data_IF_580803755075
#
_entry.id   IF_580803755075
#
_cell.length_a   1.000
_cell.length_b   1.000
_cell.length_c   1.000
_cell.angle_alpha   90.00
_cell.angle_beta   90.00
_cell.angle_gamma   90.00
#
_symmetry.space_group_name_H-M   'P 1'
#
loop_
_entity.id
_entity.type
_entity.pdbx_description
1 polymer ?
#
# COMPACT_ATOMS: atom_id res chain seq x y z
N UNK A 1 6.67 3.73 -20.82
CA UNK A 1 5.27 2.94 -21.39
C UNK A 1 4.44 2.93 -20.13
N UNK A 2 3.13 2.55 -19.97
CA UNK A 2 2.08 2.27 -18.97
C UNK A 2 0.74 1.99 -19.37
N UNK A 3 -0.07 1.92 -18.41
CA UNK A 3 -1.67 1.53 -19.52
C UNK A 3 -2.58 2.80 -19.22
N UNK A 4 -2.85 3.03 -20.85
CA UNK A 4 -3.59 3.89 -21.24
C UNK A 4 -5.32 3.64 -20.49
N UNK A 5 -6.29 4.63 -19.82
CA UNK A 5 -7.71 4.41 -20.04
C UNK A 5 -8.43 4.21 -21.13
N UNK A 6 -9.48 3.15 -21.18
CA UNK A 6 -10.09 3.12 -22.10
C UNK A 6 -11.22 3.30 -22.33
N UNK A 7 -11.34 4.48 -23.10
CA UNK A 7 -12.43 5.84 -23.11
C UNK A 7 -13.18 6.29 -24.43
N UNK A 8 -11.51 5.82 -25.65
CA UNK A 8 -11.78 6.36 -27.18
C UNK A 8 -12.92 5.50 -27.38
N UNK A 9 -13.86 6.14 -28.07
CA UNK A 9 -15.52 5.73 -28.90
C UNK A 9 -16.80 5.53 -27.99
N UNK A 10 -16.27 5.60 -26.36
CA UNK A 10 -17.44 5.69 -25.63
C UNK A 10 -18.44 6.34 -25.37
N UNK A 11 -18.38 7.82 -26.75
CA UNK A 11 -19.33 8.66 -26.65
C UNK A 11 -19.91 9.45 -25.49
N UNK A 12 -18.62 9.98 -24.35
CA UNK A 12 -18.81 10.37 -22.93
C UNK A 12 -18.89 11.91 -23.18
N UNK A 13 -18.51 12.50 -24.44
CA UNK A 13 -18.69 13.97 -24.55
C UNK A 13 -20.19 14.24 -24.97
N UNK A 14 -20.85 13.03 -25.57
CA UNK A 14 -22.19 13.21 -25.90
C UNK A 14 -23.11 13.06 -25.37
N UNK A 15 -22.86 12.86 -23.69
CA UNK A 15 -23.34 12.85 -22.28
C UNK A 15 -23.31 13.36 -21.77
N UNK A 16 -21.84 14.21 -21.54
CA UNK A 16 -21.62 15.37 -20.55
C UNK A 16 -20.40 14.53 -19.54
N UNK A 17 -20.03 13.26 -19.76
CA UNK A 17 -19.31 12.95 -18.52
C UNK A 17 -17.63 13.31 -19.19
N UNK A 18 -17.19 14.21 -17.72
CA UNK A 18 -16.11 14.77 -17.85
C UNK A 18 -14.69 14.04 -17.56
N UNK A 19 -13.60 13.31 -18.70
CA UNK A 19 -12.22 12.98 -18.47
C UNK A 19 -10.93 13.77 -17.79
N UNK A 20 -10.19 13.72 -17.07
CA UNK A 20 -8.90 13.99 -17.02
C UNK A 20 -8.42 14.51 -17.98
N UNK A 21 -6.55 14.56 -17.97
CA UNK A 21 -5.61 15.26 -19.15
C UNK A 21 -5.62 14.12 -19.42
N UNK A 22 -5.21 12.82 -18.88
CA UNK A 22 -5.14 11.37 -18.71
C UNK A 22 -5.90 10.71 -19.83
N UNK A 23 -7.29 11.15 -20.19
CA UNK A 23 -8.65 10.32 -20.95
C UNK A 23 -9.03 9.43 -19.65
N UNK A 24 -8.97 9.78 -18.39
CA UNK A 24 -9.51 8.75 -17.29
C UNK A 24 -11.08 9.46 -16.79
N UNK A 25 -11.87 8.88 -16.38
CA UNK A 25 -12.98 9.24 -16.51
C UNK A 25 -12.85 9.88 -15.11
N UNK A 26 -13.48 11.01 -14.54
CA UNK A 26 -13.18 11.80 -13.86
C UNK A 26 -14.35 11.52 -12.58
N UNK A 27 -14.33 10.99 -11.36
CA UNK A 27 -15.30 10.59 -10.39
C UNK A 27 -15.07 10.94 -9.46
N UNK A 28 -15.86 10.80 -8.39
CA UNK A 28 -16.07 11.45 -6.80
C UNK A 28 -15.63 10.72 -5.92
N UNK A 29 -15.85 9.95 -4.64
CA UNK A 29 -15.32 9.44 -3.86
C UNK A 29 -16.12 8.26 -3.82
N UNK A 30 -17.50 8.51 -4.67
CA UNK A 30 -18.93 7.15 -4.57
C UNK A 30 -18.86 6.98 -6.24
N UNK A 31 -17.40 7.18 -6.66
CA UNK A 31 -17.73 6.47 -8.00
C UNK A 31 -18.54 7.11 -9.10
N UNK A 32 -19.35 8.24 -8.93
CA UNK A 32 -19.94 8.96 -9.83
C UNK A 32 -19.13 9.47 -10.30
N UNK A 33 -19.60 10.12 -11.95
CA UNK A 33 -19.04 11.13 -12.99
C UNK A 33 -19.81 12.41 -12.79
N UNK A 34 -19.20 13.26 -13.63
CA UNK A 34 -19.67 13.98 -13.85
C UNK A 34 -21.71 14.13 -13.80
N UNK A 35 -22.05 13.24 -14.70
CA UNK A 35 -23.46 12.66 -14.69
C UNK A 35 -24.29 11.80 -13.77
N UNK A 36 -25.16 12.36 -12.74
CA UNK A 36 -25.70 11.49 -11.63
C UNK A 36 -26.30 10.36 -11.84
N UNK A 37 -26.06 10.16 -13.01
CA UNK A 37 -26.49 8.60 -13.65
C UNK A 37 -25.54 7.61 -13.85
N UNK A 38 -24.28 7.88 -14.29
CA UNK A 38 -23.11 6.86 -14.87
C UNK A 38 -21.74 7.36 -13.50
N UNK A 39 -21.92 5.73 -13.19
CA UNK A 39 -20.79 6.09 -12.19
C UNK A 39 -19.48 5.27 -13.39
N UNK A 40 -18.35 4.93 -12.56
CA UNK A 40 -16.80 4.63 -13.57
C UNK A 40 -15.86 3.70 -12.24
N UNK A 41 -15.21 2.84 -12.54
CA UNK A 41 -14.48 2.15 -11.72
C UNK A 41 -13.14 1.31 -11.88
N UNK A 42 -12.29 1.11 -11.81
CA UNK A 42 -11.05 0.54 -12.06
C UNK A 42 -10.03 1.37 -12.78
N UNK A 43 -9.47 0.88 -13.87
CA UNK A 43 -8.50 1.42 -14.34
C UNK A 43 -9.06 2.31 -15.79
N UNK A 44 -9.84 2.25 -15.49
CA UNK A 44 -10.59 3.51 -16.61
C UNK A 44 -11.21 5.14 -15.94
N UNK A 45 -11.04 4.97 -14.39
CA UNK A 45 -10.38 6.18 -13.58
C UNK A 45 -9.28 6.60 -13.36
N UNK A 46 -8.06 5.57 -13.96
CA UNK A 46 -6.52 6.39 -13.67
C UNK A 46 -6.11 6.48 -11.81
N UNK A 47 -7.32 5.91 -11.08
CA UNK A 47 -7.02 5.82 -9.28
C UNK A 47 -5.82 4.74 -8.75
N UNK A 48 -6.00 3.78 -8.76
CA UNK A 48 -5.26 2.64 -8.17
C UNK A 48 -6.06 1.25 -9.49
N UNK A 49 -4.54 1.42 -10.00
CA UNK A 49 -4.83 -0.28 -11.31
C UNK A 49 -4.59 -1.17 -10.72
N UNK A 50 -5.31 -1.87 -9.68
CA UNK A 50 -5.48 -2.93 -9.49
C UNK A 50 -6.91 -3.87 -9.43
N UNK A 51 -6.65 -4.93 -9.45
CA UNK A 51 -8.11 -5.75 -9.75
C UNK A 51 -8.40 -5.91 -8.05
N UNK A 52 -8.44 -6.11 -7.30
CA UNK A 52 -9.03 -5.99 -6.01
C UNK A 52 -9.35 -4.62 -5.57
N UNK A 53 -9.50 -3.22 -6.37
CA UNK A 53 -9.46 -2.14 -5.79
C UNK A 53 -11.17 -2.30 -6.83
N UNK A 54 -10.85 -2.38 -8.06
CA UNK A 54 -11.97 -2.44 -8.88
C UNK A 54 -13.37 -3.17 -8.59
N UNK A 55 -12.82 -4.21 -7.53
CA UNK A 55 -13.44 -5.51 -7.58
C UNK A 55 -14.39 -4.59 -5.81
N UNK A 56 -13.59 -4.00 -5.05
CA UNK A 56 -13.97 -3.16 -4.19
C UNK A 56 -14.93 -1.71 -4.26
N UNK A 57 -14.39 -1.22 -5.28
CA UNK A 57 -15.29 0.01 -5.82
C UNK A 57 -16.82 -0.09 -6.67
N UNK A 58 -16.57 -1.41 -7.80
CA UNK A 58 -17.81 -2.28 -7.99
C UNK A 58 -18.76 -2.49 -6.57
N UNK A 59 -18.50 -3.06 -5.98
CA UNK A 59 -19.42 -3.99 -4.36
C UNK A 59 -19.88 -2.43 -3.70
N UNK A 60 -18.66 -0.91 -3.78
CA UNK A 60 -19.46 0.07 -3.16
C UNK A 60 -20.65 0.39 -3.74
N UNK A 61 -20.31 0.56 -5.08
CA UNK A 61 -21.34 0.99 -6.08
C UNK A 61 -22.64 0.18 -6.06
N UNK A 62 -22.70 -1.27 -6.00
CA UNK A 62 -23.75 -1.72 -6.07
C UNK A 62 -24.50 -1.97 -4.49
N UNK A 63 -23.67 -1.87 -3.17
CA UNK A 63 -24.25 -1.78 -2.17
C UNK A 63 -25.37 -0.12 -1.77
N UNK A 64 -24.31 0.88 -2.52
CA UNK A 64 -24.97 1.56 -2.36
C UNK A 64 -26.42 2.74 -3.07
N UNK A 65 -26.47 1.93 -4.49
CA UNK A 65 -27.01 1.89 -5.37
C UNK A 65 -28.42 0.84 -5.27
N UNK A 66 -28.07 -0.27 -4.58
CA UNK A 66 -29.18 -1.54 -4.84
C UNK A 66 -29.42 -2.36 -3.37
N UNK A 67 -28.77 -1.86 -2.71
CA UNK A 67 -28.82 -2.66 -0.89
C UNK A 67 -28.90 -1.73 0.19
N UNK A 68 -29.61 -0.60 -0.04
CA UNK A 68 -29.54 0.74 0.78
C UNK A 68 -28.42 0.81 2.10
N UNK A 69 -26.88 0.65 1.36
CA UNK A 69 -26.03 0.53 2.34
C UNK A 69 -24.65 1.03 1.75
N UNK A 70 -25.19 2.48 2.11
CA UNK A 70 -24.26 3.53 1.07
C UNK A 70 -22.59 3.08 1.94
N UNK A 71 -21.42 2.63 0.90
CA UNK A 71 -20.66 2.42 1.37
C UNK A 71 -19.67 3.40 0.30
N UNK A 72 -18.75 4.01 1.04
CA UNK A 72 -17.21 4.29 0.10
C UNK A 72 -16.15 3.23 -0.38
N UNK A 73 -15.51 2.75 -1.15
CA UNK A 73 -14.25 2.56 -1.71
C UNK A 73 -13.18 2.83 -0.77
N UNK A 74 -12.28 2.69 0.16
CA UNK A 74 -11.50 3.47 1.03
C UNK A 74 -10.04 2.74 0.33
N UNK A 75 -9.84 4.11 -0.56
CA UNK A 75 -7.95 4.18 -1.22
C UNK A 75 -7.25 4.25 -0.29
N UNK A 76 -7.23 4.48 0.86
CA UNK A 76 -6.06 4.72 1.84
C UNK A 76 -5.15 3.33 1.88
N UNK A 77 -4.27 3.16 1.90
CA UNK A 77 -3.36 2.48 2.59
C UNK A 77 -3.80 0.64 1.62
N UNK A 78 -3.81 0.84 0.36
CA UNK A 78 -4.36 -0.35 -0.17
C UNK A 78 -2.71 -1.41 -0.42
N UNK A 79 -2.65 -2.19 -0.02
CA UNK A 79 -1.72 -3.07 -0.17
C UNK A 79 -1.14 -3.36 -1.96
N UNK A 80 -0.21 -3.60 -2.08
CA UNK A 80 0.53 -3.67 -3.53
C UNK A 80 1.65 -4.36 -3.24
N UNK A 81 1.78 -5.20 -4.64
CA UNK A 81 2.70 -6.51 -4.59
C UNK A 81 3.59 -6.30 -6.05
N UNK A 82 4.86 -6.57 -6.13
CA UNK A 82 5.12 -6.61 -7.36
C UNK A 82 5.65 -8.35 -7.35
N UNK A 83 5.42 -9.11 -8.20
CA UNK A 83 5.78 -10.52 -7.87
C UNK A 83 7.22 -11.15 -8.78
N UNK A 84 8.04 -9.95 -8.89
CA UNK A 84 9.73 -10.07 -8.25
C UNK A 84 10.04 -11.72 -8.48
N UNK A 85 11.29 -12.07 -8.73
CA UNK A 85 12.44 -12.88 -7.81
C UNK A 85 13.43 -11.86 -6.71
N UNK A 86 13.68 -11.63 -5.78
CA UNK A 86 12.51 -12.22 -4.66
C UNK A 86 11.06 -11.40 -4.82
N UNK A 87 10.12 -11.68 -4.07
CA UNK A 87 8.66 -10.46 -4.63
C UNK A 87 8.58 -9.42 -3.51
N UNK A 88 8.03 -7.97 -3.91
CA UNK A 88 8.04 -6.78 -3.11
C UNK A 88 6.60 -6.73 -2.71
N UNK A 89 6.46 -6.80 -1.28
CA UNK A 89 5.30 -6.06 -0.68
C UNK A 89 4.93 -4.86 0.06
N UNK A 90 4.10 -4.06 -0.15
CA UNK A 90 3.94 -3.15 0.42
C UNK A 90 2.52 -3.01 1.09
N UNK A 91 2.79 -1.89 1.81
CA UNK A 91 1.46 -1.07 2.40
C UNK A 91 1.53 0.22 3.39
N UNK A 92 0.65 0.86 3.01
CA UNK A 92 0.68 2.61 3.81
C UNK A 92 1.79 3.38 2.91
N UNK A 93 2.62 4.68 3.83
CA UNK A 93 3.24 5.79 3.13
C UNK A 93 4.84 4.94 3.22
N UNK A 94 5.64 4.94 2.13
CA UNK A 94 6.73 5.01 2.11
C UNK A 94 7.81 6.49 3.29
N UNK A 95 9.12 6.23 3.42
CA UNK A 95 9.39 7.28 4.19
C UNK A 95 9.64 8.16 3.28
N UNK A 96 9.46 8.74 2.32
CA UNK A 96 9.70 9.61 1.57
C UNK A 96 8.08 10.63 1.17
N UNK A 97 7.11 9.87 1.33
CA UNK A 97 5.69 10.04 1.96
C UNK A 97 5.48 10.58 2.86
N UNK A 98 5.72 9.87 4.07
CA UNK A 98 5.95 10.24 5.16
C UNK A 98 6.63 11.13 5.60
N UNK A 99 7.45 11.68 5.13
CA UNK A 99 8.73 12.99 5.37
C UNK A 99 7.93 14.46 4.75
N UNK A 100 6.82 13.91 3.91
CA UNK A 100 6.39 15.07 3.00
C UNK A 100 5.22 15.19 3.94
N UNK A 101 4.72 14.34 4.76
CA UNK A 101 3.44 14.82 5.49
C UNK A 101 3.61 15.27 7.14
N UNK A 102 4.42 14.43 7.31
CA UNK A 102 4.92 14.60 8.81
C UNK A 102 6.15 15.10 9.28
N UNK A 103 6.86 15.76 8.64
CA UNK A 103 8.30 16.62 8.27
C UNK A 103 9.43 15.46 8.75
N UNK A 104 9.90 15.66 9.63
CA UNK A 104 11.53 15.36 9.69
C UNK A 104 11.19 13.98 11.42
N UNK A 105 9.85 14.28 11.82
CA UNK A 105 9.28 13.54 13.45
C UNK A 105 8.54 12.41 12.83
N UNK A 106 9.28 11.94 11.68
CA UNK A 106 9.37 10.13 11.22
C UNK A 106 10.50 9.11 11.56
N UNK A 107 10.14 8.01 12.08
CA UNK A 107 10.72 7.13 13.04
C UNK A 107 11.10 5.73 11.69
N UNK A 108 12.01 5.26 11.49
CA UNK A 108 12.28 4.21 10.72
C UNK A 108 13.08 3.12 11.25
N UNK A 109 12.63 2.12 10.76
CA UNK A 109 12.87 0.75 11.55
C UNK A 109 13.06 -0.04 10.16
N UNK A 110 14.55 -1.15 10.27
CA UNK A 110 15.04 -1.44 8.85
C UNK A 110 15.39 -3.36 9.64
N UNK A 111 15.18 -4.38 8.87
CA UNK A 111 15.80 -5.11 9.06
C UNK A 111 16.38 -5.56 7.66
N UNK A 112 17.46 -6.16 7.71
CA UNK A 112 18.15 -7.31 6.97
C UNK A 112 18.68 -8.54 6.98
N UNK A 113 18.38 -9.63 6.60
CA UNK A 113 19.19 -10.82 7.21
C UNK A 113 18.53 -11.76 6.22
N UNK A 114 19.53 -12.52 6.07
CA UNK A 114 19.60 -14.01 5.03
C UNK A 114 18.18 -15.07 5.79
N UNK A 115 17.18 -15.40 5.26
CA UNK A 115 16.07 -16.18 6.18
C UNK A 115 16.53 -17.59 6.52
N UNK A 116 16.27 -18.04 7.54
CA UNK A 116 16.53 -19.07 7.80
C UNK A 116 16.15 -20.45 6.96
N UNK A 117 15.10 -20.06 5.99
CA UNK A 117 14.91 -21.68 5.12
C UNK A 117 16.54 -21.75 4.28
N UNK A 118 16.95 -20.58 3.76
CA UNK A 118 18.47 -20.26 3.66
C UNK A 118 19.26 -20.74 3.63
N UNK A 119 19.19 -20.85 4.81
CA UNK A 119 20.61 -21.84 5.74
C UNK A 119 21.07 -22.59 5.18
N UNK A 120 19.72 -23.59 5.06
CA UNK A 120 19.78 -25.00 4.51
C UNK A 120 20.37 -24.98 3.50
N UNK A 121 19.58 -24.97 2.19
CA UNK A 121 19.86 -24.78 0.61
C UNK A 121 20.76 -23.89 0.38
N UNK A 122 21.95 -22.89 1.38
CA UNK A 122 23.09 -22.25 0.97
C UNK A 122 22.99 -21.14 -0.18
N UNK A 123 21.06 -20.87 -0.50
CA UNK A 123 20.85 -19.68 -0.93
C UNK A 123 21.44 -18.59 -0.44
N UNK A 124 22.09 -17.52 -1.03
CA UNK A 124 22.14 -15.93 -0.52
C UNK A 124 20.84 -14.78 -0.66
N UNK A 125 20.33 -15.27 -1.10
CA UNK A 125 18.79 -14.38 -1.37
C UNK A 125 18.77 -13.73 0.31
N UNK A 126 18.73 -12.92 0.22
CA UNK A 126 18.32 -11.76 1.54
C UNK A 126 16.58 -11.08 1.76
N UNK A 127 16.47 -11.12 2.91
CA UNK A 127 15.13 -10.32 2.74
C UNK A 127 15.52 -8.77 3.44
N UNK A 128 14.32 -7.58 2.89
CA UNK A 128 14.69 -6.60 3.57
C UNK A 128 13.49 -5.78 4.16
N UNK A 129 13.08 -5.73 5.25
CA UNK A 129 11.38 -4.68 5.97
C UNK A 129 12.41 -3.61 6.55
N UNK A 130 11.37 -2.97 6.31
CA UNK A 130 10.91 -1.48 6.73
C UNK A 130 9.65 -1.36 7.47
N UNK A 131 9.74 -0.44 8.60
CA UNK A 131 8.59 0.44 9.48
C UNK A 131 8.92 1.77 9.12
N UNK A 132 7.61 2.39 8.57
CA UNK A 132 7.75 3.52 8.57
C UNK A 132 6.95 3.99 10.05
N UNK A 133 7.10 4.94 10.85
CA UNK A 133 5.99 5.17 12.06
C UNK A 133 6.07 6.84 12.26
N UNK A 134 5.02 7.16 12.69
CA UNK A 134 4.85 8.91 13.12
C UNK A 134 5.57 8.58 14.80
N UNK A 135 6.62 9.30 14.46
CA UNK A 135 7.43 9.96 15.85
C UNK A 135 6.34 10.61 16.71
N UNK A 136 5.61 10.80 16.68
CA UNK A 136 4.22 11.83 17.57
C UNK A 136 3.71 10.91 18.24
N UNK A 137 2.91 10.23 17.38
CA UNK A 137 1.91 9.27 17.99
C UNK A 137 2.04 7.87 17.78
N UNK A 138 3.30 7.26 17.87
CA UNK A 138 3.66 6.34 17.59
C UNK A 138 2.67 5.51 16.78
N UNK A 139 2.33 5.82 15.38
CA UNK A 139 1.57 4.96 14.57
C UNK A 139 1.97 4.52 13.52
N UNK A 140 2.14 3.13 13.59
CA UNK A 140 2.46 2.83 12.07
C UNK A 140 2.05 3.41 10.82
N UNK A 141 2.86 4.14 9.89
CA UNK A 141 2.08 4.64 8.76
C UNK A 141 2.26 4.11 7.66
N UNK A 142 3.34 2.71 7.16
CA UNK A 142 3.85 2.11 6.21
C UNK A 142 4.48 0.82 6.68
N UNK A 143 4.49 -0.63 5.93
CA UNK A 143 4.93 -1.52 6.23
C UNK A 143 5.95 -1.89 4.80
N UNK A 144 6.87 -1.94 4.58
CA UNK A 144 7.34 -2.46 3.40
C UNK A 144 8.55 -3.37 3.23
N UNK A 145 8.66 -4.74 2.65
CA UNK A 145 9.02 -6.09 2.46
C UNK A 145 9.40 -6.20 1.38
N UNK A 146 10.92 -6.74 1.18
CA UNK A 146 11.46 -7.59 -0.05
C UNK A 146 11.85 -8.75 0.33
N UNK A 147 11.33 -9.85 -0.05
CA UNK A 147 11.48 -11.34 0.21
C UNK A 147 10.36 -12.16 -0.19
N UNK A 148 10.87 -13.47 0.05
CA UNK A 148 10.02 -14.75 -0.65
C UNK A 148 8.46 -14.92 -0.23
N UNK A 149 8.05 -14.87 0.71
CA UNK A 149 7.14 -14.22 2.03
C UNK A 149 6.09 -13.19 1.35
N UNK A 150 6.73 -11.89 1.41
CA UNK A 150 6.67 -10.22 1.10
C UNK A 150 4.76 -10.41 1.03
N UNK A 151 4.22 -10.82 -0.42
CA UNK A 151 2.95 -10.11 -0.79
C UNK A 151 1.99 -10.97 0.81
N UNK A 152 2.39 -11.93 1.32
CA UNK A 152 1.34 -12.64 2.17
C UNK A 152 1.26 -11.87 3.26
N UNK A 153 2.42 -11.53 3.81
CA UNK A 153 3.10 -10.93 5.12
C UNK A 153 2.46 -9.75 5.30
N UNK A 154 2.39 -8.89 4.22
CA UNK A 154 1.91 -7.44 4.34
C UNK A 154 0.24 -7.55 3.94
N UNK A 155 -0.18 -8.31 3.63
CA UNK A 155 -1.81 -8.29 3.35
C UNK A 155 -1.97 -8.58 5.27
N UNK A 156 -1.72 -9.70 5.79
CA UNK A 156 -1.51 -9.37 7.36
C UNK A 156 -1.31 -7.86 7.94
N UNK A 157 0.03 -7.48 7.72
CA UNK A 157 0.04 -5.89 8.13
C UNK A 157 -0.39 -4.83 7.96
N UNK A 158 -1.75 -5.07 6.15
CA UNK A 158 -2.57 -3.99 6.15
C UNK A 158 -3.65 -4.06 6.56
N UNK A 159 -3.60 -5.27 7.44
CA UNK A 159 -5.05 -4.88 8.66
C UNK A 159 -4.56 -4.04 9.85
N UNK A 160 -3.55 -4.41 10.43
CA UNK A 160 -2.71 -3.40 11.28
C UNK A 160 -2.62 -2.12 11.12
N UNK A 161 -2.02 -1.44 9.85
CA UNK A 161 -1.94 -0.53 9.86
C UNK A 161 -3.45 0.54 9.31
N UNK A 162 -4.30 -0.36 8.49
CA UNK A 162 -5.74 0.14 8.90
C UNK A 162 -6.32 0.12 9.94
N UNK A 163 -6.21 -0.64 11.66
CA UNK A 163 -6.96 -0.50 12.74
C UNK A 163 -5.88 0.46 13.64
N UNK A 164 -4.99 1.37 12.67
CA UNK A 164 -4.43 2.30 13.28
C UNK A 164 -2.91 1.73 14.10
N UNK A 165 -2.84 0.61 13.76
CA UNK A 165 -1.57 0.09 14.95
C UNK A 165 -0.28 0.88 15.56
N UNK A 166 -0.22 0.62 16.36
CA UNK A 166 0.92 1.55 17.17
C UNK A 166 1.90 0.72 17.37
N UNK A 167 3.65 1.09 17.01
CA UNK A 167 4.90 0.25 17.25
C UNK A 167 5.01 -0.24 18.51
N UNK A 168 4.56 0.22 19.11
CA UNK A 168 4.58 -0.52 20.37
C UNK A 168 3.63 -1.74 20.49
N UNK A 169 2.43 -1.52 19.87
CA UNK A 169 1.31 -2.85 19.40
C UNK A 169 2.16 -3.65 18.86
N UNK A 170 2.92 -3.40 17.55
CA UNK A 170 4.09 -4.26 16.97
C UNK A 170 5.01 -4.68 18.49
N UNK A 171 5.13 -4.35 18.80
CA UNK A 171 6.17 -4.67 20.11
C UNK A 171 5.98 -5.44 21.52
N UNK A 172 4.44 -5.30 21.46
CA UNK A 172 3.99 -6.23 22.70
C UNK A 172 3.48 -7.42 21.60
N UNK A 173 3.36 -7.45 20.44
CA UNK A 173 3.01 -8.85 19.68
C UNK A 173 4.44 -9.69 19.91
N UNK A 174 4.30 -11.24 20.62
CA UNK A 174 4.89 -12.20 20.16
C UNK A 174 5.02 -12.80 18.91
N UNK A 175 6.61 -12.97 18.75
CA UNK A 175 7.14 -13.28 17.46
C UNK A 175 6.91 -14.84 17.17
N UNK A 176 6.48 -14.99 15.99
CA UNK A 176 6.18 -16.46 15.68
C UNK A 176 6.93 -16.88 15.20
N UNK A 177 8.55 -18.08 15.77
CA UNK A 177 9.53 -18.25 15.41
C UNK A 177 9.42 -20.22 14.82
N UNK A 178 9.90 -20.31 13.86
CA UNK A 178 10.70 -19.40 13.26
C UNK A 178 9.72 -18.84 11.66
N UNK A 179 9.87 -17.15 11.80
CA UNK A 179 9.30 -16.96 10.69
C UNK A 179 9.82 -15.59 10.30
N UNK A 180 9.96 -15.44 8.80
CA UNK A 180 10.05 -13.95 8.24
C UNK A 180 9.66 -12.82 9.17
N UNK A 181 8.38 -13.01 9.10
CA UNK A 181 7.37 -12.26 9.96
C UNK A 181 7.43 -11.45 11.23
N UNK A 182 8.01 -12.71 12.02
CA UNK A 182 9.03 -12.26 13.12
C UNK A 182 9.34 -11.06 13.34
N UNK A 183 10.39 -10.47 12.19
CA UNK A 183 11.32 -9.18 12.69
C UNK A 183 10.47 -8.07 12.33
N UNK A 184 9.19 -8.02 12.05
CA UNK A 184 8.36 -6.82 12.29
C UNK A 184 8.05 -6.69 13.80
N UNK A 185 7.91 -7.49 14.49
CA UNK A 185 7.40 -7.42 15.77
C UNK A 185 8.98 -7.54 16.86
N UNK A 186 9.97 -7.69 15.93
CA UNK A 186 11.11 -7.39 17.27
C UNK A 186 12.28 -6.35 17.14
N UNK A 187 12.27 -5.55 15.46
CA UNK A 187 12.61 -4.26 15.23
C UNK A 187 12.89 -3.28 16.30
N UNK A 188 13.80 -3.10 17.32
CA UNK A 188 13.92 -2.24 18.65
C UNK A 188 14.84 -1.01 17.90
N UNK A 189 15.68 -1.01 17.26
CA UNK A 189 16.75 0.27 17.21
C UNK A 189 15.78 1.03 16.04
N UNK A 190 15.97 2.64 16.55
CA UNK A 190 15.78 3.19 14.67
C UNK A 190 16.85 3.60 13.86
N UNK A 191 16.69 3.00 13.18
CA UNK A 191 17.82 2.99 11.77
C UNK A 191 18.28 4.57 11.88
N UNK A 192 19.34 4.99 11.82
CA UNK A 192 19.69 6.18 11.64
C UNK A 192 20.09 6.20 10.09
N UNK A 193 20.52 7.09 8.96
CA UNK A 193 20.49 6.87 7.70
C UNK A 193 22.57 7.39 8.21
N UNK A 194 23.14 6.67 7.29
CA UNK A 194 24.57 7.21 7.52
C UNK A 194 24.97 8.45 6.89
N UNK A 195 25.21 9.18 7.95
CA UNK A 195 25.86 10.23 7.50
C UNK A 195 27.05 10.28 6.05
N UNK A 196 26.77 10.51 4.94
CA UNK A 196 27.74 10.70 3.47
C UNK A 196 29.21 11.14 4.80
N UNK A 197 30.45 10.29 4.51
CA UNK A 197 31.40 10.96 4.41
C UNK A 197 31.70 11.56 3.75
N UNK A 198 31.88 13.14 3.52
CA UNK A 198 32.14 13.73 2.77
C UNK A 198 33.36 13.21 2.21
N UNK A 199 33.55 12.84 0.92
CA UNK A 199 34.80 11.97 -0.13
C UNK A 199 35.69 13.47 0.37
N UNK A 200 37.13 13.17 1.18
CA UNK A 200 37.95 14.17 1.03
C UNK A 200 39.09 13.47 -0.56
#
# INVERSE_FOLDING_TARGET
>A
TGRAPNTKGLGLDAVGVKTNERGAVSVDEWQRSSMPNIYAIGDVTDRLNLTPVAIGEGRAIAETLYNNNPIKMDHENVPTAVFSQPPIGTVGLSEEQARRQYGDDVDIYCARFKPMKNTLSGRDERTFMKLVVDGKTDRVLGCHMIGVDAPEIIQGLAIAVKCGASKRMFDQTVGLHPSAAEEFVTMREKFVRPQKQAAE
#
